data_IF_695408988359
#
_entry.id   IF_695408988359
#
_cell.length_a   1.000
_cell.length_b   1.000
_cell.length_c   1.000
_cell.angle_alpha   90.00
_cell.angle_beta   90.00
_cell.angle_gamma   90.00
#
_symmetry.space_group_name_H-M   'P 1'
#
loop_
_entity.id
_entity.type
_entity.pdbx_description
1 polymer ?
#
# COMPACT_ATOMS: atom_id res chain seq x y z
N UNK A 1 -2.37 -4.29 -19.87
CA UNK A 1 -1.03 -3.79 -21.08
C UNK A 1 0.11 -4.70 -20.94
N UNK A 2 0.98 -4.30 -22.27
CA UNK A 2 1.94 -5.41 -22.21
C UNK A 2 3.09 -5.17 -22.03
N UNK A 3 4.46 -5.61 -22.00
CA UNK A 3 5.78 -4.87 -21.16
C UNK A 3 6.33 -4.00 -22.58
N UNK A 4 5.93 -3.93 -23.14
CA UNK A 4 5.89 -2.26 -24.26
C UNK A 4 5.10 -0.87 -24.43
N UNK A 5 4.67 -1.31 -23.00
CA UNK A 5 3.82 -0.60 -22.98
C UNK A 5 1.90 -0.10 -23.44
N UNK A 6 2.48 -1.39 -24.52
CA UNK A 6 1.05 -1.12 -25.39
C UNK A 6 -0.13 -1.81 -24.32
N UNK A 7 -1.41 -0.87 -24.87
CA UNK A 7 -2.59 -1.20 -24.22
C UNK A 7 -3.12 -2.36 -25.32
N UNK A 8 -4.00 -3.27 -24.88
CA UNK A 8 -5.06 -4.41 -25.55
C UNK A 8 -4.93 -5.35 -24.44
N UNK A 9 -6.39 -6.50 -25.08
CA UNK A 9 -6.61 -7.19 -24.69
C UNK A 9 -5.60 -8.67 -24.27
N UNK A 10 -5.91 -9.17 -23.41
CA UNK A 10 -4.86 -10.41 -22.68
C UNK A 10 -3.22 -9.69 -22.01
N UNK A 11 -3.11 -8.55 -22.08
CA UNK A 11 -1.87 -7.64 -21.76
C UNK A 11 -2.02 -8.29 -20.25
N UNK A 12 -0.76 -8.60 -19.47
CA UNK A 12 -0.82 -9.44 -18.10
C UNK A 12 -0.77 -8.38 -17.23
N UNK A 13 -0.71 -7.27 -17.28
CA UNK A 13 -0.38 -5.90 -16.25
C UNK A 13 -1.26 -4.52 -16.83
N UNK A 14 -1.47 -4.40 -15.14
CA UNK A 14 -2.34 -3.18 -14.74
C UNK A 14 -1.57 -1.78 -15.37
N UNK A 15 -0.17 -1.90 -15.02
CA UNK A 15 0.47 -0.19 -15.09
C UNK A 15 2.01 -0.66 -15.55
N UNK A 16 2.75 0.23 -16.18
CA UNK A 16 4.01 -0.10 -15.64
C UNK A 16 4.69 0.98 -15.53
N UNK A 17 5.88 1.20 -14.15
CA UNK A 17 6.34 2.16 -14.30
C UNK A 17 7.69 2.19 -14.57
N UNK A 18 8.42 3.28 -15.41
CA UNK A 18 9.87 3.14 -15.36
C UNK A 18 10.33 4.34 -14.92
N UNK A 19 11.28 4.28 -14.48
CA UNK A 19 12.42 5.31 -13.33
C UNK A 19 13.73 5.75 -15.03
N UNK A 20 13.85 6.90 -15.02
CA UNK A 20 15.14 7.13 -16.16
C UNK A 20 16.23 6.72 -15.16
N UNK A 21 17.08 5.92 -16.09
CA UNK A 21 18.28 5.73 -15.07
C UNK A 21 19.43 6.32 -15.35
N UNK A 22 18.88 7.74 -15.96
CA UNK A 22 19.96 8.82 -15.77
C UNK A 22 20.05 10.08 -14.81
N UNK A 23 18.69 9.76 -13.95
CA UNK A 23 18.72 10.35 -13.00
C UNK A 23 19.46 9.56 -11.90
N UNK A 24 20.02 10.81 -10.23
CA UNK A 24 20.81 10.06 -9.53
C UNK A 24 20.25 9.26 -8.80
N UNK A 25 19.67 8.20 -8.83
CA UNK A 25 18.36 7.38 -7.43
C UNK A 25 19.23 6.42 -6.59
N UNK A 26 18.71 6.49 -5.14
CA UNK A 26 19.59 5.66 -4.53
C UNK A 26 18.02 4.49 -3.68
N UNK A 27 18.57 3.53 -3.89
CA UNK A 27 17.62 2.42 -3.75
C UNK A 27 17.57 2.08 -2.31
N UNK A 28 18.63 2.82 -1.77
CA UNK A 28 18.91 2.48 0.39
C UNK A 28 18.34 3.11 1.05
N UNK A 29 18.02 3.48 1.53
CA UNK A 29 17.56 5.00 2.57
C UNK A 29 18.69 4.89 3.69
N UNK A 30 18.37 6.29 4.26
CA UNK A 30 18.47 7.56 4.02
C UNK A 30 19.19 7.98 2.61
N UNK A 31 18.54 8.61 1.52
CA UNK A 31 19.74 8.95 0.33
C UNK A 31 20.78 10.01 0.40
N UNK A 32 21.72 9.95 -0.12
CA UNK A 32 23.06 10.73 0.08
C UNK A 32 22.37 12.29 -0.45
N UNK A 33 23.27 12.89 -0.34
CA UNK A 33 23.18 14.55 -1.33
C UNK A 33 23.34 14.22 -2.46
N UNK A 34 22.91 14.95 -3.26
CA UNK A 34 22.78 14.60 -4.86
C UNK A 34 21.94 13.52 -5.60
N UNK A 35 21.49 12.85 -4.35
CA UNK A 35 20.55 11.59 -4.98
C UNK A 35 18.97 11.58 -4.52
N UNK A 36 18.23 11.16 -5.42
CA UNK A 36 17.49 11.06 -4.84
C UNK A 36 16.78 9.66 -4.34
N UNK A 37 15.56 9.62 -3.26
CA UNK A 37 15.08 8.71 -2.84
C UNK A 37 14.62 7.54 -3.95
N UNK A 38 14.88 6.61 -4.25
CA UNK A 38 14.27 5.30 -5.15
C UNK A 38 12.92 4.79 -5.70
N UNK A 39 12.40 4.97 -3.56
CA UNK A 39 11.72 3.79 -3.00
C UNK A 39 10.62 5.19 -3.15
N UNK A 40 10.67 6.58 -2.80
CA UNK A 40 9.91 7.48 -2.88
C UNK A 40 9.22 7.85 -4.24
N UNK A 41 10.30 7.52 -5.33
CA UNK A 41 10.04 7.74 -6.85
C UNK A 41 9.20 6.94 -7.35
N UNK A 42 9.20 5.55 -6.70
CA UNK A 42 9.23 4.76 -7.21
C UNK A 42 7.55 4.16 -6.87
N UNK A 43 7.18 4.89 -5.29
CA UNK A 43 5.92 4.54 -4.91
C UNK A 43 4.75 6.08 -5.79
N UNK A 44 5.45 6.67 -5.77
CA UNK A 44 4.69 8.29 -6.82
C UNK A 44 4.30 7.33 -8.22
N UNK A 45 5.39 7.02 -8.79
CA UNK A 45 4.73 6.34 -10.13
C UNK A 45 3.69 5.26 -9.95
N UNK A 46 3.39 4.66 -8.82
CA UNK A 46 2.68 3.42 -8.25
C UNK A 46 1.17 4.41 -8.33
N UNK A 47 1.22 5.25 -7.38
CA UNK A 47 -0.40 5.53 -7.03
C UNK A 47 -0.99 6.14 -8.29
N UNK A 48 -0.32 6.61 -9.38
CA UNK A 48 -1.08 7.28 -10.47
C UNK A 48 -1.20 5.90 -11.35
N UNK A 49 -0.72 4.81 -11.35
CA UNK A 49 -1.53 3.75 -11.60
C UNK A 49 -2.51 3.71 -10.58
N UNK A 50 -2.54 3.26 -8.98
CA UNK A 50 -3.34 3.29 -8.63
C UNK A 50 -4.95 3.81 -8.61
N UNK A 51 -4.67 5.10 -9.20
CA UNK A 51 -5.51 6.19 -9.49
C UNK A 51 -5.41 7.93 -8.96
N UNK A 52 -4.21 8.05 -8.61
CA UNK A 52 -3.57 9.37 -8.88
C UNK A 52 -3.50 10.02 -9.94
N UNK A 53 -3.77 11.54 -9.65
CA UNK A 53 -3.36 11.86 -11.12
C UNK A 53 -4.81 12.79 -11.60
N UNK A 54 -4.88 14.10 -12.22
CA UNK A 54 -5.81 14.91 -12.62
C UNK A 54 -6.08 14.81 -14.19
N UNK A 55 -6.95 15.02 -14.67
CA UNK A 55 -7.81 14.83 -16.06
C UNK A 55 -6.91 16.19 -16.72
N UNK A 56 -6.82 17.46 -16.00
CA UNK A 56 -6.50 18.40 -16.48
C UNK A 56 -4.39 17.93 -16.72
N UNK A 57 -4.07 16.81 -16.76
CA UNK A 57 -2.82 16.36 -17.34
C UNK A 57 -3.11 15.82 -18.87
N UNK A 58 -4.29 15.27 -18.75
CA UNK A 58 -4.42 14.75 -20.06
C UNK A 58 -5.36 14.94 -21.11
N UNK A 59 -6.18 16.17 -20.56
CA UNK A 59 -7.53 16.51 -21.35
C UNK A 59 -8.70 16.45 -21.44
N UNK A 60 -9.27 16.93 -22.22
CA UNK A 60 -10.81 15.84 -22.01
C UNK A 60 -11.43 16.63 -20.93
N UNK A 61 -12.63 15.29 -20.92
CA UNK A 61 -13.77 15.76 -19.87
C UNK A 61 -14.01 14.47 -18.82
N UNK A 62 -13.01 13.68 -18.79
CA UNK A 62 -13.18 12.42 -17.79
C UNK A 62 -12.42 12.95 -16.33
N UNK A 63 -13.07 12.77 -15.21
CA UNK A 63 -12.33 12.87 -14.13
C UNK A 63 -12.14 11.53 -13.48
N UNK A 64 -10.83 12.13 -13.08
CA UNK A 64 -9.86 10.92 -12.24
C UNK A 64 -10.52 10.59 -10.91
N UNK A 65 -10.19 9.61 -10.31
CA UNK A 65 -10.44 9.01 -8.97
C UNK A 65 -10.39 10.42 -8.02
N UNK A 66 -9.38 10.51 -8.21
CA UNK A 66 -8.44 12.04 -7.32
C UNK A 66 -9.51 13.39 -7.80
N UNK A 67 -9.62 13.80 -8.89
CA UNK A 67 -10.67 14.89 -9.20
C UNK A 67 -11.79 15.25 -8.44
N UNK A 68 -12.15 13.93 -7.74
CA UNK A 68 -13.20 14.10 -6.77
C UNK A 68 -13.01 14.36 -5.39
N UNK A 69 -11.85 14.82 -5.43
CA UNK A 69 -11.53 15.34 -4.09
C UNK A 69 -10.95 16.63 -4.10
N UNK A 70 -10.93 17.21 -5.25
CA UNK A 70 -10.00 18.66 -5.90
C UNK A 70 -10.97 19.51 -4.95
N UNK A 71 -10.63 20.76 -4.21
CA UNK A 71 -11.55 21.70 -3.73
C UNK A 71 -10.65 23.13 -3.70
N UNK A 72 -11.97 23.94 -3.76
CA UNK A 72 -10.78 25.36 -3.55
C UNK A 72 -11.62 26.32 -2.43
N UNK A 73 -12.76 25.87 -2.24
CA UNK A 73 -13.21 25.99 -0.56
C UNK A 73 -14.20 25.20 -0.25
N UNK A 74 -15.02 25.33 1.47
CA UNK A 74 -15.75 24.25 1.94
C UNK A 74 -17.37 24.73 0.94
N UNK A 75 -17.24 23.55 0.01
CA UNK A 75 -18.42 23.51 -0.76
C UNK A 75 -18.48 23.91 -2.37
N UNK A 76 -17.25 24.22 -2.49
CA UNK A 76 -16.83 24.64 -3.80
C UNK A 76 -15.17 23.71 -4.58
N UNK A 77 -15.96 22.98 -5.53
CA UNK A 77 -15.00 22.28 -5.89
C UNK A 77 -13.97 23.42 -6.83
N UNK A 78 -12.50 23.15 -7.28
CA UNK A 78 -12.06 23.17 -8.57
C UNK A 78 -11.32 22.09 -9.45
N UNK A 79 -11.82 22.07 -10.47
CA UNK A 79 -11.31 21.50 -11.58
C UNK A 79 -10.29 22.21 -12.59
N UNK A 80 -9.75 23.29 -12.32
CA UNK A 80 -9.21 24.36 -13.41
C UNK A 80 -7.08 23.99 -12.65
N UNK A 81 -7.20 24.40 -14.13
CA UNK A 81 -4.85 24.51 -14.29
C UNK A 81 -5.15 25.91 -13.45
N UNK A 82 -6.02 26.54 -12.79
CA UNK A 82 -5.74 27.67 -11.98
C UNK A 82 -6.47 27.80 -10.33
N UNK A 83 -5.84 28.88 -9.50
CA UNK A 83 -6.77 29.31 -8.61
C UNK A 83 -6.45 27.98 -7.66
N UNK A 84 -7.57 28.66 -5.98
CA UNK A 84 -6.84 27.63 -4.91
C UNK A 84 -7.27 26.15 -5.39
N UNK A 85 -6.44 25.33 -4.81
CA UNK A 85 -6.59 23.29 -5.38
C UNK A 85 -5.70 23.01 -4.04
N UNK A 86 -6.56 22.09 -3.48
CA UNK A 86 -6.35 20.93 -2.30
C UNK A 86 -7.21 19.82 -2.67
N UNK A 87 -6.77 18.89 -1.54
CA UNK A 87 -7.02 17.41 -1.30
C UNK A 87 -8.16 17.68 -0.19
N UNK A 88 -9.20 17.62 -0.22
CA UNK A 88 -10.23 17.25 0.88
C UNK A 88 -11.22 16.27 0.82
N UNK A 89 -11.16 15.88 1.76
CA UNK A 89 -12.44 14.12 1.67
C UNK A 89 -13.44 15.17 2.83
N UNK A 90 -13.85 15.80 3.39
CA UNK A 90 -14.91 16.56 3.98
C UNK A 90 -15.38 17.84 3.43
N UNK A 91 -15.80 17.56 1.69
CA UNK A 91 -15.99 18.80 1.40
C UNK A 91 -15.63 19.63 0.85
N UNK A 92 -14.30 20.20 1.21
CA UNK A 92 -13.19 21.28 1.37
C UNK A 92 -13.32 22.16 2.38
N UNK A 93 -13.94 21.21 3.96
CA UNK A 93 -13.77 22.60 5.00
C UNK A 93 -12.54 21.88 5.60
N UNK A 94 -11.80 21.23 5.11
CA UNK A 94 -10.18 20.86 5.51
C UNK A 94 -9.35 20.61 4.72
N UNK A 95 -8.33 21.60 4.46
CA UNK A 95 -6.98 21.32 3.43
C UNK A 95 -6.10 20.60 3.78
N UNK A 96 -5.95 19.48 3.05
CA UNK A 96 -5.47 18.21 3.72
C UNK A 96 -3.83 18.60 2.87
N UNK A 97 -3.83 19.09 1.65
CA UNK A 97 -2.32 19.60 0.84
C UNK A 97 -3.01 19.83 -0.20
N UNK A 98 -1.88 21.32 -0.58
CA UNK A 98 -2.32 21.46 -2.08
C UNK A 98 -2.20 20.88 -3.33
N UNK A 99 -2.87 21.03 -4.17
CA UNK A 99 -2.67 20.69 -5.33
C UNK A 99 -1.59 21.55 -6.37
N UNK A 100 -0.60 20.77 -7.40
CA UNK A 100 0.11 21.74 -7.79
C UNK A 100 -0.64 22.57 -8.93
N UNK A 101 0.32 24.03 -9.24
CA UNK A 101 -0.85 24.79 -10.29
C UNK A 101 0.72 25.13 -11.24
N UNK A 102 1.83 24.47 -11.03
CA UNK A 102 2.66 24.81 -12.28
C UNK A 102 2.70 23.62 -13.20
N UNK A 103 2.53 24.19 -14.31
CA UNK A 103 2.16 23.33 -15.71
C UNK A 103 3.80 22.18 -15.96
N UNK A 104 4.80 22.49 -15.27
CA UNK A 104 5.77 21.98 -15.47
C UNK A 104 6.09 21.16 -14.82
N UNK A 105 4.71 20.38 -14.16
CA UNK A 105 4.92 19.27 -12.95
C UNK A 105 3.11 18.64 -13.37
N UNK A 106 2.93 17.63 -12.79
CA UNK A 106 1.66 16.84 -13.31
C UNK A 106 0.59 17.89 -11.95
N UNK A 107 -0.65 17.83 -12.66
CA UNK A 107 -1.77 18.71 -12.10
C UNK A 107 -2.14 17.90 -10.47
N UNK A 108 -2.20 16.51 -10.77
CA UNK A 108 -2.87 15.50 -9.58
C UNK A 108 -1.77 15.27 -8.41
N UNK A 109 -0.19 16.10 -8.57
CA UNK A 109 0.41 16.13 -7.48
C UNK A 109 0.07 17.04 -6.57
N UNK A 110 0.83 16.86 -5.74
CA UNK A 110 0.96 17.90 -4.40
C UNK A 110 1.95 19.19 -4.35
N UNK A 111 1.41 20.23 -4.31
CA UNK A 111 2.40 21.95 -4.33
C UNK A 111 3.28 21.68 -3.54
N UNK A 112 4.52 21.35 -4.22
CA UNK A 112 5.90 21.29 -3.96
C UNK A 112 6.79 22.88 -3.73
N UNK A 113 7.27 22.99 -2.36
CA UNK A 113 7.87 23.59 -1.77
C UNK A 113 9.70 23.62 -2.50
N UNK A 114 10.39 24.62 -2.00
CA UNK A 114 11.54 25.20 -2.61
C UNK A 114 12.34 24.00 -2.44
N UNK A 115 13.13 23.60 -2.99
CA UNK A 115 14.26 22.30 -2.16
C UNK A 115 15.45 22.86 -0.84
N UNK A 116 15.55 22.33 0.18
CA UNK A 116 14.97 21.31 0.94
C UNK A 116 13.59 21.67 1.48
N UNK A 117 12.25 20.72 0.69
CA UNK A 117 11.14 20.86 1.45
C UNK A 117 10.98 20.24 2.74
N UNK A 118 10.43 21.78 3.43
CA UNK A 118 10.06 21.33 4.92
C UNK A 118 8.60 20.20 5.54
N UNK A 119 8.12 19.84 4.46
CA UNK A 119 7.46 18.27 4.55
C UNK A 119 7.11 17.84 3.32
N UNK A 120 8.42 16.81 2.68
CA UNK A 120 8.25 15.99 1.90
C UNK A 120 7.15 15.04 1.49
N UNK A 121 6.08 15.24 0.52
CA UNK A 121 5.72 14.27 0.29
C UNK A 121 5.72 13.20 -0.99
N UNK A 122 5.17 12.20 -0.84
CA UNK A 122 5.33 10.96 -1.66
C UNK A 122 4.98 11.48 -3.10
N UNK A 123 3.78 12.21 -3.25
CA UNK A 123 3.08 12.23 -4.42
C UNK A 123 3.59 13.96 -4.66
N UNK A 124 4.53 14.51 -4.19
CA UNK A 124 5.22 16.00 -4.54
C UNK A 124 5.64 15.93 -6.14
N UNK A 125 4.69 17.29 -6.72
CA UNK A 125 4.98 17.47 -8.63
C UNK A 125 6.51 17.56 -8.57
N UNK A 126 7.40 18.03 -7.35
CA UNK A 126 8.65 18.57 -7.31
C UNK A 126 9.77 17.71 -6.36
N UNK A 127 10.46 16.68 -6.64
CA UNK A 127 10.99 15.72 -5.60
C UNK A 127 12.60 16.22 -5.92
N UNK A 128 12.73 16.29 -4.55
CA UNK A 128 14.13 17.33 -3.96
C UNK A 128 15.24 15.86 -3.87
N UNK A 129 16.25 16.23 -4.15
CA UNK A 129 17.68 15.70 -3.80
C UNK A 129 17.52 14.97 -2.35
N UNK A 130 18.24 13.73 -1.40
CA UNK A 130 18.48 14.05 0.20
C UNK A 130 17.59 14.06 1.13
N UNK A 131 16.34 13.64 0.15
CA UNK A 131 14.64 14.04 1.23
C UNK A 131 14.09 12.37 0.73
N UNK A 132 13.80 12.15 1.68
CA UNK A 132 12.61 10.78 1.84
C UNK A 132 11.61 11.00 2.35
N UNK A 133 10.45 10.00 1.87
CA UNK A 133 8.92 9.86 2.54
C UNK A 133 8.15 8.77 2.39
N UNK A 134 7.32 8.66 3.15
CA UNK A 134 6.88 7.68 3.51
C UNK A 134 5.56 7.76 2.97
N UNK A 135 4.59 6.75 2.49
CA UNK A 135 3.06 6.67 2.83
C UNK A 135 2.78 5.96 3.99
N UNK A 136 1.77 6.78 4.77
CA UNK A 136 1.74 6.45 5.74
C UNK A 136 -0.05 6.68 6.16
N UNK A 137 -1.02 6.33 7.32
CA UNK A 137 -2.36 6.41 7.05
C UNK A 137 -2.79 7.74 7.06
N UNK A 138 -1.74 8.68 7.60
CA UNK A 138 -2.23 9.94 8.08
C UNK A 138 -1.61 11.09 7.21
N UNK A 139 -0.90 10.13 6.14
CA UNK A 139 0.06 11.30 5.17
C UNK A 139 -1.29 11.70 3.77
N UNK A 140 -0.82 12.67 3.22
CA UNK A 140 -1.91 13.19 2.61
C UNK A 140 -1.93 12.32 1.52
N UNK A 141 -0.98 11.23 0.90
CA UNK A 141 -1.23 9.94 0.08
C UNK A 141 -2.30 8.85 0.58
N UNK A 142 -1.51 8.57 1.69
CA UNK A 142 -2.63 7.15 2.20
C UNK A 142 -3.81 7.36 3.12
N UNK A 143 -3.94 8.90 3.28
CA UNK A 143 -5.63 9.22 3.38
C UNK A 143 -6.41 9.39 1.72
N UNK A 144 -5.69 10.08 0.36
CA UNK A 144 -5.84 9.87 -0.88
C UNK A 144 -6.43 8.45 -1.30
N UNK A 145 -5.47 7.57 -0.95
CA UNK A 145 -5.60 6.02 -1.30
C UNK A 145 -6.64 5.50 -0.71
N UNK A 146 -6.95 5.94 0.21
CA UNK A 146 -8.28 5.27 1.25
C UNK A 146 -9.69 5.72 0.68
N UNK A 147 -10.19 7.06 0.24
CA UNK A 147 -10.76 7.63 -0.43
C UNK A 147 -10.83 7.41 -1.74
N UNK A 148 -9.80 6.81 -2.49
CA UNK A 148 -10.23 6.41 -3.50
C UNK A 148 -10.37 4.83 -3.75
N UNK A 149 -10.17 4.25 -2.97
CA UNK A 149 -10.56 2.71 -2.53
C UNK A 149 -9.83 1.70 -1.90
N UNK A 150 -8.16 2.06 -1.43
CA UNK A 150 -7.31 1.35 -0.89
C UNK A 150 -7.09 1.31 0.32
N UNK A 151 -6.75 0.16 0.69
CA UNK A 151 -7.09 0.18 2.26
C UNK A 151 -5.34 -0.31 2.60
N UNK A 152 -4.67 0.92 3.48
CA UNK A 152 -3.03 0.35 3.72
C UNK A 152 -2.83 -0.51 4.64
N UNK A 153 -2.17 -1.72 4.14
CA UNK A 153 -2.18 -2.78 4.71
C UNK A 153 -0.66 -2.18 5.70
N UNK A 154 -1.01 -2.14 7.20
CA UNK A 154 0.34 -1.92 7.81
C UNK A 154 1.11 -3.03 7.97
N UNK A 155 2.19 -3.20 7.05
CA UNK A 155 3.14 -4.55 7.29
C UNK A 155 3.78 -4.33 8.92
N UNK A 156 3.46 -5.66 9.65
CA UNK A 156 4.15 -5.91 10.78
C UNK A 156 5.45 -6.31 9.95
N UNK A 157 6.51 -5.66 10.69
CA UNK A 157 7.81 -6.01 10.67
C UNK A 157 8.15 -7.02 11.36
N UNK A 158 7.82 -8.52 10.65
CA UNK A 158 8.63 -9.57 11.39
C UNK A 158 9.85 -9.95 10.91
N UNK A 159 10.31 -9.66 12.24
CA UNK A 159 12.06 -9.57 12.16
C UNK A 159 11.98 -11.49 12.09
N UNK A 160 12.67 -11.45 10.63
CA UNK A 160 13.20 -12.69 10.28
C UNK A 160 14.21 -12.80 10.52
N UNK A 161 14.70 -13.35 11.32
CA UNK A 161 16.33 -13.36 11.90
C UNK A 161 16.66 -14.73 10.83
N UNK A 162 17.73 -14.14 9.88
CA UNK A 162 18.34 -14.48 9.10
C UNK A 162 19.54 -15.81 9.49
N UNK A 163 19.30 -17.20 8.92
CA UNK A 163 19.68 -18.29 9.63
C UNK A 163 21.26 -17.77 9.34
N UNK A 164 22.20 -17.88 10.59
CA UNK A 164 23.89 -17.90 9.98
C UNK A 164 24.00 -19.09 9.60
N UNK A 165 24.65 -19.04 8.33
CA UNK A 165 25.01 -19.91 7.71
C UNK A 165 26.33 -20.29 8.51
N UNK A 166 26.32 -21.15 8.76
CA UNK A 166 27.97 -22.02 9.26
C UNK A 166 28.16 -22.14 8.09
N UNK A 167 29.57 -21.51 7.71
CA UNK A 167 29.93 -22.42 6.34
C UNK A 167 31.37 -23.29 7.43
N UNK A 168 30.87 -24.55 7.19
CA UNK A 168 32.13 -25.68 8.01
C UNK A 168 33.15 -25.81 6.47
N UNK A 169 34.02 -25.11 6.43
CA UNK A 169 35.10 -25.57 5.73
C UNK A 169 35.15 -27.05 5.90
N UNK A 170 35.39 -27.78 4.86
CA UNK A 170 35.47 -29.24 4.37
C UNK A 170 36.90 -29.60 3.95
N UNK A 171 38.01 -29.25 4.61
CA UNK A 171 39.42 -29.26 3.89
C UNK A 171 39.37 -30.94 2.88
N UNK A 172 39.67 -31.12 2.03
CA UNK A 172 39.84 -32.33 1.41
C UNK A 172 41.82 -32.41 1.22
N UNK A 173 42.34 -33.15 1.52
CA UNK A 173 43.22 -33.30 1.90
C UNK A 173 43.65 -34.26 0.45
N UNK A 174 44.14 -33.55 -0.34
CA UNK A 174 44.82 -34.22 -1.48
C UNK A 174 46.73 -35.06 -1.15
N UNK A 175 47.09 -36.00 -1.04
CA UNK A 175 47.83 -36.65 -0.28
C UNK A 175 49.30 -36.48 -1.68
N UNK A 176 50.10 -35.61 -1.53
CA UNK A 176 51.41 -36.39 -2.48
C UNK A 176 52.59 -36.80 -1.33
N UNK A 177 53.14 -37.42 -2.28
CA UNK A 177 54.24 -38.16 -0.89
C UNK A 177 55.31 -37.69 -0.85
N UNK A 178 56.08 -37.55 -0.03
CA UNK A 178 57.24 -37.76 1.32
C UNK A 178 58.81 -37.01 0.23
N UNK A 179 59.12 -36.36 0.47
CA UNK A 179 60.64 -36.00 0.65
C UNK A 179 60.74 -35.42 1.53
N UNK A 180 61.94 -36.28 2.30
CA UNK A 180 62.69 -36.18 3.78
C UNK A 180 63.53 -34.45 3.65
N UNK A 181 63.40 -33.78 4.78
CA UNK A 181 64.79 -33.82 5.52
C UNK A 181 64.62 -33.00 6.69
N UNK A 182 65.29 -32.95 7.60
CA UNK A 182 65.53 -32.50 8.96
C UNK A 182 65.90 -31.08 9.39
N UNK A 183 65.55 -30.02 10.01
CA UNK A 183 66.23 -29.26 11.09
C UNK A 183 64.78 -28.43 12.08
N UNK A 184 66.00 -28.89 13.46
CA UNK A 184 65.33 -27.97 14.70
C UNK A 184 65.66 -26.72 14.85
N UNK A 185 65.05 -25.30 15.42
CA UNK A 185 64.56 -24.97 16.63
C UNK A 185 63.59 -24.10 16.66
N UNK A 186 63.31 -23.57 17.79
CA UNK A 186 62.19 -22.37 17.74
C UNK A 186 62.67 -21.72 18.96
N UNK A 187 62.05 -20.10 19.18
CA UNK A 187 61.11 -19.40 18.41
C UNK A 187 61.88 -17.82 18.72
N UNK A 188 61.58 -17.21 17.99
CA UNK A 188 61.56 -15.22 18.11
C UNK A 188 60.34 -14.68 17.52
N UNK A 189 59.54 -13.91 18.27
CA UNK A 189 58.99 -13.05 17.71
C UNK A 189 59.70 -11.76 17.16
N UNK A 190 59.25 -10.83 16.24
CA UNK A 190 59.55 -9.61 16.18
C UNK A 190 58.75 -8.69 15.50
N UNK A 191 57.64 -8.28 15.82
CA UNK A 191 56.48 -7.39 15.01
C UNK A 191 57.31 -6.06 14.40
N UNK A 192 56.90 -6.16 13.22
CA UNK A 192 56.98 -4.93 12.36
C UNK A 192 56.23 -4.95 10.69
N UNK A 193 55.34 -3.84 10.99
CA UNK A 193 54.57 -3.64 9.93
C UNK A 193 55.48 -3.15 8.50
N UNK A 194 54.70 -3.78 7.11
CA UNK A 194 54.94 -2.57 5.74
C UNK A 194 54.05 -3.20 5.10
N UNK A 195 53.31 -2.23 4.69
CA UNK A 195 52.68 -2.52 3.41
C UNK A 195 53.11 -3.07 2.26
N UNK A 196 52.47 -3.90 1.58
CA UNK A 196 52.77 -4.11 -0.30
C UNK A 196 51.72 -4.74 -0.69
N UNK A 197 51.40 -3.86 -1.54
CA UNK A 197 49.95 -3.14 -2.76
C UNK A 197 50.37 -4.82 -3.40
N UNK A 198 49.48 -5.34 -3.92
CA UNK A 198 49.33 -6.50 -4.86
C UNK A 198 48.23 -6.42 -6.17
N UNK A 199 48.13 -5.39 -6.16
CA UNK A 199 47.29 -5.75 -8.22
C UNK A 199 47.34 -6.51 -8.56
N UNK A 200 46.22 -7.19 -9.23
CA UNK A 200 45.62 -8.69 -10.15
C UNK A 200 45.14 -8.25 -10.44
N UNK A 201 45.49 -8.01 -11.89
CA UNK A 201 44.62 -8.05 -13.25
C UNK A 201 43.48 -9.11 -13.38
N UNK A 202 42.18 -8.97 -13.46
CA UNK A 202 41.76 -9.80 -14.05
C UNK A 202 40.61 -10.03 -15.67
N UNK A 203 41.17 -10.90 -16.24
CA UNK A 203 40.82 -10.50 -17.57
C UNK A 203 39.44 -11.35 -17.14
N UNK A 204 38.13 -10.58 -18.45
CA UNK A 204 37.47 -10.78 -18.75
C UNK A 204 37.01 -11.61 -19.71
N UNK A 205 36.64 -12.71 -19.22
CA UNK A 205 36.38 -13.72 -20.24
C UNK A 205 34.76 -13.85 -20.70
N UNK A 206 34.16 -13.81 -21.48
CA UNK A 206 32.87 -13.43 -21.66
C UNK A 206 32.21 -14.97 -22.05
N UNK A 207 31.64 -16.25 -21.39
CA UNK A 207 30.68 -17.33 -21.88
C UNK A 207 29.33 -17.01 -21.41
N UNK A 208 28.87 -16.84 -22.89
CA UNK A 208 27.06 -16.83 -22.82
C UNK A 208 27.17 -18.41 -22.86
N UNK A 209 25.89 -18.83 -21.62
CA UNK A 209 25.23 -20.31 -21.84
C UNK A 209 23.92 -19.99 -21.10
N UNK A 210 22.77 -20.24 -21.77
CA UNK A 210 21.67 -20.14 -21.80
C UNK A 210 21.48 -21.16 -21.08
N UNK A 211 21.15 -21.47 -20.09
CA UNK A 211 20.43 -22.82 -19.13
C UNK A 211 19.11 -22.11 -18.21
N UNK A 212 18.06 -22.95 -19.58
CA UNK A 212 16.75 -22.92 -18.78
C UNK A 212 16.06 -23.36 -17.67
N UNK A 213 16.43 -23.08 -16.83
CA UNK A 213 15.65 -24.06 -15.38
C UNK A 213 14.37 -23.50 -15.17
N UNK A 214 13.62 -24.65 -15.62
CA UNK A 214 12.41 -25.04 -15.24
C UNK A 214 11.88 -25.47 -14.08
N UNK A 215 11.20 -24.44 -12.74
CA UNK A 215 11.26 -24.89 -11.40
C UNK A 215 9.83 -25.43 -11.20
N UNK A 216 9.28 -26.74 -11.18
CA UNK A 216 7.61 -26.70 -11.16
C UNK A 216 7.62 -25.95 -9.41
N UNK A 217 7.05 -25.33 -8.89
CA UNK A 217 6.48 -25.13 -7.83
C UNK A 217 5.46 -25.29 -7.67
N UNK A 218 4.94 -26.74 -7.41
CA UNK A 218 3.92 -26.84 -6.64
C UNK A 218 3.00 -26.19 -5.62
N UNK A 219 2.24 -25.17 -6.09
CA UNK A 219 2.12 -24.53 -4.81
C UNK A 219 0.70 -25.63 -4.11
N UNK A 220 0.99 -25.47 -3.00
CA UNK A 220 -0.33 -26.12 -1.90
C UNK A 220 -0.86 -24.94 -1.36
N UNK A 221 -2.03 -24.83 -1.79
CA UNK A 221 -3.07 -24.07 -1.53
C UNK A 221 -3.26 -24.00 0.22
N UNK A 222 -2.24 -22.96 0.98
CA UNK A 222 -2.86 -22.78 2.19
C UNK A 222 -3.22 -21.36 1.82
N UNK A 223 -4.22 -20.82 1.91
CA UNK A 223 -5.37 -19.69 2.06
C UNK A 223 -5.19 -19.04 3.53
N UNK A 224 -3.54 -18.50 3.85
CA UNK A 224 -3.48 -17.62 5.11
C UNK A 224 -3.83 -16.13 4.94
N UNK A 225 -5.41 -16.38 5.64
CA UNK A 225 -5.56 -14.24 5.21
C UNK A 225 -5.48 -14.03 6.22
N UNK A 226 -4.60 -13.42 6.60
CA UNK A 226 -4.16 -12.20 7.56
C UNK A 226 -4.02 -11.02 7.38
N UNK A 227 -5.88 -11.03 7.37
CA UNK A 227 -6.43 -9.67 7.58
C UNK A 227 -6.20 -9.36 9.25
N UNK A 228 -5.32 -7.67 9.48
CA UNK A 228 -4.83 -7.48 10.64
C UNK A 228 -6.86 -7.43 11.39
N UNK A 229 -6.83 -7.55 12.44
CA UNK A 229 -7.92 -7.61 13.45
C UNK A 229 -9.00 -6.10 13.41
N UNK A 230 -10.06 -5.98 12.95
CA UNK A 230 -10.60 -4.93 13.12
C UNK A 230 -10.73 -4.42 14.45
N UNK A 231 -9.91 -2.96 14.94
CA UNK A 231 -10.38 -2.47 16.50
C UNK A 231 -11.65 -3.24 17.24
N UNK A 232 -11.89 -3.50 18.09
CA UNK A 232 -12.53 -4.01 19.15
C UNK A 232 -13.51 -3.33 19.51
N UNK A 233 -13.03 -1.78 19.65
CA UNK A 233 -13.88 -0.81 20.24
C UNK A 233 -14.31 0.31 19.03
N UNK A 234 -15.49 0.90 19.92
CA UNK A 234 -15.97 2.13 18.74
C UNK A 234 -16.33 2.06 18.04
N UNK A 235 -16.77 3.45 17.24
CA UNK A 235 -17.15 3.26 15.45
C UNK A 235 -15.98 2.95 14.20
N UNK A 236 -14.84 3.18 14.67
CA UNK A 236 -13.75 2.77 14.08
C UNK A 236 -13.62 1.17 13.93
N UNK A 237 -14.05 0.54 14.44
CA UNK A 237 -13.84 -0.93 14.86
C UNK A 237 -15.30 -1.31 14.41
N UNK A 238 -16.53 -0.84 14.05
CA UNK A 238 -17.58 -0.98 13.52
C UNK A 238 -17.48 -0.77 12.34
N UNK A 239 -17.08 0.50 12.06
CA UNK A 239 -16.63 0.68 10.72
C UNK A 239 -15.70 -0.23 9.65
N UNK A 240 -14.73 -0.58 10.08
CA UNK A 240 -13.71 -1.59 9.64
C UNK A 240 -14.53 -3.02 9.38
N UNK A 241 -15.29 -3.57 10.22
CA UNK A 241 -16.40 -5.06 9.89
C UNK A 241 -16.84 -5.05 9.14
N UNK A 242 -17.89 -3.88 8.67
CA UNK A 242 -18.51 -3.54 8.18
C UNK A 242 -17.51 -3.16 6.30
N UNK A 243 -16.93 -2.81 6.44
CA UNK A 243 -16.46 -2.83 5.49
C UNK A 243 -16.08 -3.97 4.70
N UNK A 244 -15.83 -5.22 5.53
CA UNK A 244 -15.62 -6.45 5.11
C UNK A 244 -17.13 -7.01 4.26
N UNK A 245 -18.18 -6.52 4.92
CA UNK A 245 -19.43 -7.22 4.50
C UNK A 245 -20.20 -6.46 2.59
N UNK A 246 -19.22 -5.11 2.79
CA UNK A 246 -19.27 -4.43 1.70
C UNK A 246 -18.50 -4.99 0.39
N UNK A 247 -17.49 -5.67 0.84
CA UNK A 247 -16.68 -6.35 0.25
C UNK A 247 -16.35 -7.84 0.33
N UNK A 248 -16.88 -8.71 0.01
CA UNK A 248 -16.71 -10.34 0.89
C UNK A 248 -16.40 -10.86 -0.38
N UNK A 249 -14.94 -11.06 0.07
CA UNK A 249 -14.17 -11.70 -1.40
C UNK A 249 -14.82 -13.22 -2.09
N UNK A 250 -15.38 -14.08 -0.82
CA UNK A 250 -16.53 -15.09 -1.11
C UNK A 250 -17.44 -14.93 -1.98
N UNK A 251 -17.80 -13.34 -2.30
CA UNK A 251 -19.06 -13.04 -3.43
C UNK A 251 -18.15 -12.52 -4.70
N UNK A 252 -17.02 -13.25 -4.60
CA UNK A 252 -16.51 -12.89 -6.10
C UNK A 252 -16.79 -11.55 -6.86
N UNK A 253 -17.53 -12.01 -7.92
CA UNK A 253 -18.37 -10.78 -9.27
C UNK A 253 -19.78 -11.40 -8.96
N UNK A 254 -19.95 -12.01 -8.01
CA UNK A 254 -21.67 -11.86 -7.48
C UNK A 254 -22.17 -10.51 -7.51
N UNK A 255 -23.49 -10.14 -7.85
CA UNK A 255 -24.17 -8.61 -7.82
C UNK A 255 -24.88 -9.16 -6.82
N UNK A 256 -24.72 -8.33 -5.59
CA UNK A 256 -25.13 -7.92 -4.37
C UNK A 256 -26.61 -7.95 -4.78
N UNK A 257 -27.67 -8.01 -4.08
CA UNK A 257 -29.40 -7.54 -4.15
C UNK A 257 -29.38 -6.01 -3.81
N UNK A 258 -29.55 -5.12 -4.67
CA UNK A 258 -30.09 -3.86 -4.57
C UNK A 258 -30.21 -3.21 -3.26
N UNK A 259 -31.07 -4.18 -2.60
CA UNK A 259 -32.19 -3.94 -1.38
C UNK A 259 -31.06 -3.88 0.20
N UNK A 260 -29.87 -5.23 -0.23
CA UNK A 260 -29.49 -5.26 0.21
C UNK A 260 -27.84 -4.55 0.61
N UNK A 261 -27.43 -4.09 -0.50
CA UNK A 261 -26.50 -2.67 -0.32
C UNK A 261 -26.61 -1.36 -0.20
N UNK A 262 -28.07 -0.71 -0.47
CA UNK A 262 -28.81 0.18 0.28
C UNK A 262 -28.97 0.23 1.85
N UNK A 263 -28.87 -0.98 2.44
CA UNK A 263 -28.77 -1.47 4.04
C UNK A 263 -27.48 -1.13 4.52
N UNK A 264 -26.58 -1.68 3.65
CA UNK A 264 -25.31 -1.82 4.33
C UNK A 264 -24.91 -0.34 3.81
N UNK A 265 -25.28 0.75 3.05
CA UNK A 265 -24.80 2.05 2.62
C UNK A 265 -25.20 2.55 4.05
N UNK A 266 -26.93 2.66 4.18
CA UNK A 266 -27.73 2.90 5.56
C UNK A 266 -26.63 3.00 6.79
N UNK A 267 -26.54 1.96 6.80
CA UNK A 267 -25.72 1.40 8.08
C UNK A 267 -24.02 2.35 7.84
N UNK A 268 -23.38 2.15 7.46
CA UNK A 268 -22.36 3.10 7.11
C UNK A 268 -22.56 4.56 7.70
N UNK A 269 -23.29 4.97 6.89
CA UNK A 269 -24.02 6.66 6.76
C UNK A 269 -23.76 6.37 8.33
N UNK A 270 -25.09 6.04 8.88
CA UNK A 270 -25.15 5.76 10.97
C UNK A 270 -23.94 6.08 11.77
N UNK A 271 -22.83 4.86 11.10
CA UNK A 271 -21.81 4.58 11.52
C UNK A 271 -20.69 6.15 11.71
N UNK A 272 -20.63 6.62 10.53
CA UNK A 272 -20.05 7.93 10.17
C UNK A 272 -20.35 8.91 10.94
N UNK A 273 -22.18 9.08 11.38
CA UNK A 273 -22.74 10.20 11.77
C UNK A 273 -22.51 9.96 13.31
N UNK A 274 -22.70 8.69 13.55
CA UNK A 274 -22.12 8.35 15.08
C UNK A 274 -20.74 8.56 15.64
N UNK A 275 -19.55 8.51 14.92
CA UNK A 275 -18.56 9.00 15.07
C UNK A 275 -18.37 10.34 15.18
N UNK A 276 -18.72 11.42 14.36
CA UNK A 276 -18.74 12.81 14.53
C UNK A 276 -19.85 13.19 15.22
N UNK A 277 -20.58 12.58 16.01
CA UNK A 277 -21.88 13.19 16.57
C UNK A 277 -21.35 13.84 17.99
N UNK A 278 -22.04 15.43 17.78
CA UNK A 278 -21.43 15.94 19.12
C UNK A 278 -21.87 15.62 20.20
N UNK A 279 -22.20 14.63 20.82
CA UNK A 279 -22.28 14.10 22.02
C UNK A 279 -22.56 12.90 22.26
N UNK A 280 -21.78 12.35 23.16
CA UNK A 280 -22.01 10.65 23.73
C UNK A 280 -23.68 10.03 23.39
N UNK A 281 -24.29 10.78 23.83
CA UNK A 281 -26.05 10.62 23.56
C UNK A 281 -26.19 10.26 22.17
N UNK A 282 -26.23 11.37 21.06
CA UNK A 282 -26.04 11.12 19.99
C UNK A 282 -25.17 10.25 19.58
N UNK A 283 -24.08 10.05 19.65
CA UNK A 283 -22.94 8.60 19.19
C UNK A 283 -24.16 7.41 19.53
N UNK A 284 -24.67 7.07 20.93
CA UNK A 284 -25.18 6.02 21.45
C UNK A 284 -26.01 5.95 20.39
N UNK A 285 -26.92 6.88 19.96
CA UNK A 285 -28.59 7.00 19.77
C UNK A 285 -27.73 6.22 18.01
N UNK A 286 -27.22 6.65 17.19
CA UNK A 286 -26.42 6.06 15.75
C UNK A 286 -26.31 4.65 16.07
N UNK A 287 -25.48 4.52 16.81
CA UNK A 287 -24.70 3.30 17.27
C UNK A 287 -26.49 2.16 17.04
N UNK A 288 -27.48 2.17 17.89
CA UNK A 288 -28.09 1.65 17.91
C UNK A 288 -28.93 1.61 16.98
N UNK A 289 -29.02 2.50 16.10
CA UNK A 289 -29.91 2.87 14.85
C UNK A 289 -29.24 1.74 13.59
N UNK A 290 -27.68 1.86 14.20
CA UNK A 290 -26.79 1.05 12.54
C UNK A 290 -26.96 -0.42 13.09
N UNK A 291 -27.10 -0.90 14.66
CA UNK A 291 -27.43 -1.92 15.02
C UNK A 291 -28.53 -2.43 14.11
N UNK A 292 -30.26 -1.55 14.49
CA UNK A 292 -31.10 -2.07 13.77
C UNK A 292 -31.16 -2.49 12.66
N UNK A 293 -30.14 -1.48 11.53
CA UNK A 293 -30.15 -1.65 9.97
C UNK A 293 -29.56 -2.47 9.82
N UNK A 294 -28.19 -3.07 10.92
CA UNK A 294 -27.49 -4.68 10.29
C UNK A 294 -28.48 -5.38 10.63
N UNK A 295 -29.23 -5.80 11.53
CA UNK A 295 -30.12 -7.04 11.42
C UNK A 295 -30.84 -6.78 11.03
N UNK A 296 -31.54 -6.09 9.87
CA UNK A 296 -32.32 -6.36 8.95
C UNK A 296 -31.80 -5.94 7.49
N UNK A 297 -30.32 -6.29 7.26
CA UNK A 297 -29.42 -6.55 6.42
C UNK A 297 -29.11 -8.06 6.53
N UNK A 298 -28.90 -8.63 7.99
CA UNK A 298 -28.84 -10.08 8.11
C UNK A 298 -30.15 -10.91 7.53
N UNK A 299 -31.12 -10.27 8.08
CA UNK A 299 -32.43 -11.15 7.06
C UNK A 299 -32.47 -11.20 5.86
N UNK A 300 -32.08 -9.60 5.39
CA UNK A 300 -32.47 -10.16 3.76
C UNK A 300 -31.19 -10.51 3.16
N UNK A 301 -30.31 -10.57 3.41
CA UNK A 301 -28.82 -11.42 3.50
C UNK A 301 -29.03 -12.54 3.15
N UNK A 302 -30.16 -13.51 4.50
CA UNK A 302 -30.28 -15.01 4.64
C UNK A 302 -31.66 -15.21 3.65
N UNK A 303 -32.30 -14.56 3.51
CA UNK A 303 -33.42 -14.38 2.59
C UNK A 303 -32.98 -14.76 0.89
N UNK A 304 -32.08 -13.99 0.68
CA UNK A 304 -31.04 -13.68 -1.21
C UNK A 304 -30.80 -15.14 -0.93
N UNK A 305 -29.76 -15.73 -0.34
CA UNK A 305 -29.31 -16.97 0.03
C UNK A 305 -30.22 -18.23 0.01
N UNK A 306 -31.30 -17.80 0.52
CA UNK A 306 -32.42 -19.66 0.60
C UNK A 306 -32.98 -19.14 -0.65
N UNK A 307 -32.94 -17.83 -1.50
CA UNK A 307 -34.17 -17.68 -2.62
C UNK A 307 -33.15 -17.63 -3.82
N UNK A 308 -31.45 -18.50 -3.71
CA UNK A 308 -30.40 -18.65 -4.58
C UNK A 308 -30.38 -17.12 -5.27
N UNK A 309 -30.49 -15.77 -4.55
CA UNK A 309 -29.86 -14.68 -5.37
C UNK A 309 -28.93 -14.42 -4.81
N UNK A 310 -27.73 -14.86 -3.66
CA UNK A 310 -26.63 -14.91 -3.20
C UNK A 310 -26.43 -16.35 -3.45
N UNK A 311 -24.91 -17.06 -3.37
CA UNK A 311 -24.77 -18.52 -3.29
C UNK A 311 -24.66 -18.68 -1.96
N UNK A 312 -24.47 -19.86 -1.90
CA UNK A 312 -24.25 -20.30 -0.17
C UNK A 312 -23.21 -19.59 0.53
N UNK A 313 -22.18 -20.29 0.13
CA UNK A 313 -21.28 -19.33 0.60
C UNK A 313 -21.04 -17.81 1.06
N UNK A 314 -20.75 -17.30 -0.21
CA UNK A 314 -21.35 -15.49 0.12
C UNK A 314 -22.24 -14.97 0.85
N UNK A 315 -23.45 -15.72 0.80
CA UNK A 315 -24.22 -15.48 1.98
C UNK A 315 -24.15 -15.97 3.06
N UNK A 316 -23.04 -16.85 3.29
CA UNK A 316 -23.11 -17.39 5.24
C UNK A 316 -21.77 -16.46 5.32
N UNK A 317 -20.90 -16.24 4.58
CA UNK A 317 -19.97 -14.95 5.09
C UNK A 317 -20.22 -13.58 5.12
N UNK A 318 -21.19 -13.13 4.38
CA UNK A 318 -21.98 -11.54 4.68
C UNK A 318 -22.90 -11.81 6.00
N UNK A 319 -23.62 -13.06 6.12
CA UNK A 319 -24.01 -13.39 7.37
C UNK A 319 -23.22 -12.68 9.02
N UNK A 320 -21.99 -13.65 8.65
CA UNK A 320 -21.67 -13.88 9.38
C UNK A 320 -20.91 -12.77 9.98
N UNK A 321 -20.47 -11.68 8.72
CA UNK A 321 -20.25 -10.31 9.27
C UNK A 321 -20.90 -9.74 9.47
N UNK A 322 -21.97 -9.35 8.94
CA UNK A 322 -22.98 -8.79 9.38
C UNK A 322 -23.35 -8.79 11.08
N UNK A 323 -23.65 -9.96 11.24
CA UNK A 323 -23.94 -10.75 12.99
C UNK A 323 -22.50 -9.78 13.82
N UNK A 324 -21.30 -9.78 13.46
CA UNK A 324 -20.26 -9.66 14.24
C UNK A 324 -20.79 -7.67 13.86
N UNK A 325 -20.83 -7.24 13.12
CA UNK A 325 -20.93 -5.70 12.91
C UNK A 325 -22.23 -5.39 13.98
N UNK A 326 -23.75 -6.29 13.66
CA UNK A 326 -24.51 -5.56 14.60
C UNK A 326 -23.93 -5.94 16.29
N UNK A 327 -23.35 -7.20 16.55
CA UNK A 327 -23.21 -7.11 18.05
C UNK A 327 -22.24 -5.94 18.36
N UNK A 328 -21.15 -5.55 17.77
CA UNK A 328 -20.05 -4.27 18.00
C UNK A 328 -20.94 -3.14 18.06
N UNK A 329 -22.41 -3.10 17.57
CA UNK A 329 -22.90 -1.92 17.77
C UNK A 329 -23.87 -1.87 18.64
N UNK A 330 -24.17 -2.88 18.78
CA UNK A 330 -24.75 -2.96 20.52
C UNK A 330 -24.02 -2.54 21.47
N UNK A 331 -22.70 -3.39 21.48
CA UNK A 331 -21.93 -3.30 22.80
C UNK A 331 -21.53 -1.64 22.64
N UNK A 332 -21.03 -0.76 21.30
CA UNK A 332 -20.59 0.30 22.04
C UNK A 332 -22.06 1.49 21.92
N UNK A 333 -23.43 0.72 21.53
CA UNK A 333 -24.19 1.70 22.43
C UNK A 333 -24.37 1.37 23.73
N UNK A 334 -23.98 0.28 24.38
CA UNK A 334 -23.79 0.18 25.70
C UNK A 334 -22.74 0.58 26.89
N UNK A 335 -21.83 0.88 26.13
CA UNK A 335 -20.17 1.71 26.36
C UNK A 335 -20.42 3.06 26.31
N UNK A 336 -21.38 3.96 25.23
CA UNK A 336 -21.44 5.28 25.20
C UNK A 336 -22.95 5.70 25.73
#
# INVERSE_FOLDING_TARGET
MFANGSVGAGGPYDGIVTLNSNQPFKFTRPPASGMYDGQRSTEHEMDEILGFGSYLNLGGSDLRPQDLFSWSAAGARNLMASGSRYLSIDSGNANIVGFNQDPSGDFGDWLSGSCPQANPYVQDAFSCTAQASDVTATSPEGINLDVIGYDLITATATTTSLPTTTTTSSTTTTTAPSGSTTTTQPPTTTTSSTTSTSTTTLQITTTTAATSTTTTITVDSSTTTTTLPCPDAGFDGLRCVLHRALHPVECGNATIPRRIQRRLAKASSLIDRGAFASSAKKSREFARKAAKTLKKAIVLTDAATTQGKLSGDCGSAMSGILLEAEQRAQELASAL
#
